data_IF_442416348357
#
_entry.id   IF_442416348357
#
_cell.length_a   1.000
_cell.length_b   1.000
_cell.length_c   1.000
_cell.angle_alpha   90.00
_cell.angle_beta   90.00
_cell.angle_gamma   90.00
#
_symmetry.space_group_name_H-M   'P 1'
#
loop_
_entity.id
_entity.type
_entity.pdbx_description
1 polymer ?
#
# COMPACT_ATOMS: atom_id res chain seq x y z
N UNK A 1 22.04 -3.04 -16.17
CA UNK A 1 20.41 -2.27 -15.88
C UNK A 1 19.08 -2.15 -16.08
N UNK A 2 18.76 -3.78 -17.18
CA UNK A 2 17.69 -3.91 -16.63
C UNK A 2 17.36 -4.71 -15.03
N UNK A 3 16.69 -3.93 -14.42
CA UNK A 3 16.21 -4.00 -12.93
C UNK A 3 16.92 -3.56 -11.97
N UNK A 4 17.54 -2.16 -12.13
CA UNK A 4 18.23 -1.82 -11.13
C UNK A 4 17.34 -0.69 -10.84
N UNK A 5 16.43 -0.19 -11.17
CA UNK A 5 15.45 0.50 -10.89
C UNK A 5 14.49 -0.23 -9.94
N UNK A 6 13.88 -1.11 -10.31
CA UNK A 6 12.96 -2.02 -9.69
C UNK A 6 13.56 -2.24 -8.60
N UNK A 7 14.87 -2.80 -7.94
CA UNK A 7 15.68 -2.91 -7.13
C UNK A 7 15.73 -1.77 -5.87
N UNK A 8 15.78 -0.64 -6.46
CA UNK A 8 15.34 0.62 -5.65
C UNK A 8 14.41 1.07 -5.18
N UNK A 9 13.42 0.91 -6.49
CA UNK A 9 12.12 0.86 -6.00
C UNK A 9 11.72 0.03 -4.85
N UNK A 10 11.87 -0.97 -4.86
CA UNK A 10 11.51 -2.34 -3.73
C UNK A 10 12.17 -1.69 -2.97
N UNK A 11 13.20 -1.64 -2.72
CA UNK A 11 14.30 -0.88 -1.13
C UNK A 11 13.61 0.36 -0.81
N UNK A 12 13.33 1.38 -1.35
CA UNK A 12 12.70 2.23 -0.94
C UNK A 12 11.46 2.13 -0.77
N UNK A 13 10.26 1.50 -1.43
CA UNK A 13 8.76 1.78 -0.64
C UNK A 13 8.75 0.37 0.31
N UNK A 14 9.91 -0.69 0.28
CA UNK A 14 9.61 -1.32 1.61
C UNK A 14 9.65 -0.74 3.18
N UNK A 15 11.14 0.64 2.83
CA UNK A 15 11.28 1.20 3.89
C UNK A 15 10.07 2.50 4.38
N UNK A 16 9.60 2.84 2.93
CA UNK A 16 7.97 3.68 3.13
C UNK A 16 7.21 2.78 3.91
N UNK A 17 6.83 1.94 3.61
CA UNK A 17 5.59 0.97 4.40
C UNK A 17 6.02 0.51 5.44
N UNK A 18 6.86 0.26 5.77
CA UNK A 18 7.29 -0.11 7.18
C UNK A 18 7.49 0.99 7.78
N UNK A 19 7.56 2.11 7.69
CA UNK A 19 7.46 3.59 8.43
C UNK A 19 9.00 3.79 8.78
N UNK A 20 10.42 3.36 8.13
CA UNK A 20 11.16 3.45 8.21
C UNK A 20 12.33 5.10 7.24
N UNK A 21 12.59 5.87 8.15
CA UNK A 21 12.65 7.49 7.92
C UNK A 21 13.75 7.37 6.53
N UNK A 22 14.13 8.19 5.81
CA UNK A 22 14.76 8.20 4.81
C UNK A 22 16.50 8.52 5.32
N UNK A 23 16.87 8.10 6.73
CA UNK A 23 17.96 8.53 7.24
C UNK A 23 19.36 7.35 6.23
N UNK A 24 20.59 7.73 6.18
CA UNK A 24 21.56 7.53 5.77
C UNK A 24 21.20 6.99 4.73
N UNK A 25 19.77 7.45 3.47
CA UNK A 25 19.92 7.31 2.01
C UNK A 25 21.02 8.12 0.86
N UNK A 26 21.11 9.27 1.49
CA UNK A 26 21.94 10.44 0.82
C UNK A 26 23.30 10.18 1.03
N UNK A 27 23.73 9.51 1.49
CA UNK A 27 25.58 8.49 1.57
C UNK A 27 25.74 7.43 1.02
N UNK A 28 24.17 6.67 1.03
CA UNK A 28 24.38 4.90 0.14
C UNK A 28 23.99 5.84 -1.23
N UNK A 29 23.56 6.75 -1.57
CA UNK A 29 23.41 6.75 -3.01
C UNK A 29 24.54 7.49 -3.29
N UNK A 30 24.99 8.51 -2.53
CA UNK A 30 26.62 9.34 -3.32
C UNK A 30 27.80 8.36 -3.73
N UNK A 31 27.58 7.29 -3.04
CA UNK A 31 28.11 6.09 -3.28
C UNK A 31 28.30 5.03 -3.70
N UNK A 32 27.33 4.86 -3.75
CA UNK A 32 26.58 3.67 -5.27
C UNK A 32 26.96 3.32 -6.47
N UNK A 33 27.42 4.52 -7.31
CA UNK A 33 28.04 4.34 -8.33
C UNK A 33 29.88 4.33 -8.73
N UNK A 34 30.30 4.63 -7.26
CA UNK A 34 31.64 3.87 -7.35
C UNK A 34 31.56 2.40 -6.75
N UNK A 35 30.81 2.03 -5.67
CA UNK A 35 30.57 1.00 -5.28
C UNK A 35 30.48 0.02 -6.13
N UNK A 36 29.68 0.43 -7.31
CA UNK A 36 29.35 -0.94 -8.68
C UNK A 36 30.45 -0.92 -9.47
N UNK A 37 31.39 0.00 -9.38
CA UNK A 37 32.57 0.41 -10.40
C UNK A 37 32.42 0.88 -11.74
N UNK A 38 31.22 1.51 -11.76
CA UNK A 38 30.42 2.70 -12.54
C UNK A 38 29.56 1.92 -13.68
N UNK A 39 29.54 0.18 -13.47
CA UNK A 39 28.64 -1.06 -13.87
C UNK A 39 27.55 -1.44 -13.22
N UNK A 40 26.36 -0.58 -13.11
CA UNK A 40 25.57 -1.16 -12.31
C UNK A 40 24.53 -2.02 -12.64
N UNK A 41 24.61 -2.81 -11.69
CA UNK A 41 23.37 -4.45 -12.03
C UNK A 41 22.52 -4.57 -10.80
N UNK A 42 21.77 -5.21 -10.55
CA UNK A 42 20.26 -5.02 -9.33
C UNK A 42 20.96 -5.76 -8.44
N UNK A 43 22.01 -6.91 -8.80
CA UNK A 43 22.83 -7.54 -8.25
C UNK A 43 23.56 -6.91 -7.31
N UNK A 44 24.40 -6.17 -8.60
CA UNK A 44 25.51 -4.84 -7.68
C UNK A 44 24.57 -4.32 -6.49
N UNK A 45 23.50 -4.06 -6.99
CA UNK A 45 23.04 -2.34 -5.96
C UNK A 45 22.87 -3.49 -4.90
N UNK A 46 21.81 -3.91 -4.52
CA UNK A 46 21.59 -5.07 -3.80
C UNK A 46 22.97 -5.82 -2.89
N UNK A 47 24.03 -5.88 -3.40
CA UNK A 47 24.92 -6.32 -2.33
C UNK A 47 25.51 -4.92 -2.02
N UNK A 48 25.20 -3.59 -2.38
CA UNK A 48 26.13 -2.54 -2.24
C UNK A 48 24.88 -1.81 -0.93
N UNK A 49 23.52 -2.35 -0.77
CA UNK A 49 22.66 -1.66 -0.18
C UNK A 49 23.17 -2.83 0.89
N UNK A 50 23.01 -4.15 0.93
CA UNK A 50 23.03 -5.14 2.24
C UNK A 50 24.07 -5.13 2.81
N UNK A 51 25.37 -4.88 2.54
CA UNK A 51 26.47 -4.62 2.62
C UNK A 51 26.68 -3.18 3.99
N UNK A 52 25.21 -2.50 4.06
CA UNK A 52 25.58 -1.02 4.90
C UNK A 52 24.25 -1.91 5.76
N UNK A 53 24.80 -2.26 7.04
CA UNK A 53 24.12 -2.68 8.40
C UNK A 53 23.25 -1.62 9.09
N UNK A 54 23.91 -0.59 8.84
CA UNK A 54 23.33 0.49 9.25
C UNK A 54 22.03 1.25 8.58
N UNK A 55 21.59 0.77 7.67
CA UNK A 55 20.58 0.99 6.14
C UNK A 55 19.78 -0.06 6.30
N UNK A 56 18.59 -0.27 6.88
CA UNK A 56 17.61 -1.52 7.15
C UNK A 56 17.13 -1.61 5.65
N UNK A 57 16.89 -2.86 4.71
CA UNK A 57 16.25 -3.01 3.84
C UNK A 57 14.71 -3.84 4.41
N UNK A 58 13.89 -3.79 4.57
CA UNK A 58 12.56 -4.71 5.29
C UNK A 58 12.59 -6.26 4.94
N UNK A 59 12.65 -7.28 5.34
CA UNK A 59 12.21 -8.22 5.14
C UNK A 59 11.15 -8.59 4.82
N UNK A 60 10.58 -9.61 4.03
CA UNK A 60 8.93 -9.99 3.60
C UNK A 60 8.16 -9.92 4.96
N UNK A 61 8.63 -10.72 5.90
CA UNK A 61 8.07 -10.79 6.93
C UNK A 61 7.55 -9.58 8.06
N UNK A 62 8.74 -8.29 8.05
CA UNK A 62 8.70 -7.38 8.46
C UNK A 62 7.86 -5.97 7.67
N UNK A 63 7.91 -6.48 6.37
CA UNK A 63 6.72 -5.85 5.26
C UNK A 63 5.17 -6.05 5.55
N UNK A 64 5.10 -7.37 5.43
CA UNK A 64 3.77 -8.11 6.13
C UNK A 64 3.11 -7.74 6.80
N UNK A 65 4.02 -7.46 8.30
CA UNK A 65 3.38 -6.90 9.62
C UNK A 65 3.39 -5.86 9.57
N UNK A 66 3.86 -5.25 8.80
CA UNK A 66 3.75 -3.98 8.88
C UNK A 66 2.16 -3.17 8.00
N UNK A 67 2.21 -3.81 6.97
CA UNK A 67 0.85 -3.89 6.01
C UNK A 67 -0.51 -4.22 6.79
N UNK A 68 -0.30 -5.26 7.61
CA UNK A 68 -1.07 -5.69 8.72
C UNK A 68 -1.61 -4.84 9.80
N UNK A 69 -0.80 -4.14 10.43
CA UNK A 69 -0.90 -3.39 11.66
C UNK A 69 -0.71 -1.73 11.86
N UNK A 70 0.25 -1.49 10.64
CA UNK A 70 0.68 -0.17 10.63
C UNK A 70 -0.30 0.95 10.11
N UNK A 71 -0.66 2.29 10.03
CA UNK A 71 -1.36 2.63 9.82
C UNK A 71 -0.19 3.01 8.60
N UNK A 72 -1.50 3.50 6.92
CA UNK A 72 -0.96 3.76 5.99
C UNK A 72 -1.33 5.26 5.22
N UNK A 73 -2.61 5.51 6.28
CA UNK A 73 -3.00 6.85 5.87
C UNK A 73 -2.32 7.79 6.36
N UNK A 74 -1.96 9.06 5.75
CA UNK A 74 -1.00 9.43 5.82
C UNK A 74 0.30 9.93 6.17
N UNK A 75 0.72 8.51 5.56
CA UNK A 75 1.94 8.17 5.01
C UNK A 75 2.17 8.57 3.55
N UNK A 76 3.66 9.14 3.39
CA UNK A 76 3.87 10.08 1.97
C UNK A 76 4.01 9.07 0.80
N UNK A 77 4.17 7.71 1.40
CA UNK A 77 3.73 6.73 0.44
C UNK A 77 2.71 6.25 0.24
N UNK A 78 1.41 6.62 0.75
CA UNK A 78 -0.02 5.74 0.55
C UNK A 78 -0.40 6.29 -0.39
N UNK A 79 -0.57 7.14 -0.80
CA UNK A 79 -1.07 7.12 -2.47
C UNK A 79 -0.58 6.42 -3.66
N UNK A 80 1.04 6.35 -3.41
CA UNK A 80 1.62 5.43 -4.35
C UNK A 80 1.35 4.04 -4.44
N UNK A 81 1.41 2.92 -3.18
CA UNK A 81 1.18 2.16 -3.30
C UNK A 81 -0.53 1.58 -3.25
N UNK A 82 -1.28 2.15 -3.02
CA UNK A 82 -2.94 2.34 -3.37
C UNK A 82 -2.98 2.45 -4.84
N UNK A 83 -2.27 3.12 -5.74
CA UNK A 83 -2.23 3.28 -6.77
C UNK A 83 -1.69 1.86 -7.71
N UNK A 84 -0.43 1.44 -7.01
CA UNK A 84 0.06 0.65 -8.10
C UNK A 84 -0.61 -1.05 -7.74
N UNK A 85 -1.24 -0.75 -6.77
CA UNK A 85 -2.23 -2.18 -6.43
C UNK A 85 -3.23 -1.84 -7.38
N UNK A 86 -3.88 -0.78 -7.31
CA UNK A 86 -4.96 -0.98 -8.88
C UNK A 86 -4.63 -1.48 -9.88
N UNK A 87 -3.50 -0.52 -10.59
CA UNK A 87 -2.85 -0.74 -11.39
C UNK A 87 -2.62 -2.12 -11.89
N UNK A 88 -2.61 -2.99 -10.61
CA UNK A 88 -1.85 -4.48 -11.53
C UNK A 88 -3.37 -5.29 -11.55
N UNK A 89 -4.00 -4.49 -11.73
CA UNK A 89 -5.58 -5.27 -11.21
C UNK A 89 -6.47 -5.39 -12.41
N UNK A 90 -5.64 -4.77 -13.70
CA UNK A 90 -6.05 -4.76 -15.22
C UNK A 90 -5.57 -3.80 -16.09
N UNK A 91 -6.53 -3.23 -17.18
CA UNK A 91 -6.02 -2.14 -18.62
C UNK A 91 -6.93 -1.33 -18.30
N UNK A 92 -7.83 -1.56 -17.46
CA UNK A 92 -9.27 -0.27 -17.44
C UNK A 92 -8.53 0.73 -16.32
N UNK A 93 -7.20 1.32 -16.30
CA UNK A 93 -6.72 2.57 -15.76
C UNK A 93 -6.76 3.67 -16.25
N UNK A 94 -7.84 4.06 -15.07
CA UNK A 94 -8.07 5.69 -15.17
C UNK A 94 -7.31 6.46 -15.89
N UNK A 95 -7.25 7.26 -16.78
CA UNK A 95 -6.04 8.20 -17.29
C UNK A 95 -5.17 9.10 -16.63
N UNK A 96 -5.81 9.33 -15.60
CA UNK A 96 -5.59 10.18 -14.52
C UNK A 96 -5.03 9.55 -13.35
N UNK A 97 -3.54 10.04 -12.28
CA UNK A 97 -3.19 9.90 -11.01
C UNK A 97 -3.64 10.56 -10.19
N UNK A 98 -4.58 11.60 -10.57
CA UNK A 98 -5.53 12.58 -9.66
C UNK A 98 -6.42 11.46 -9.21
N UNK A 99 -6.66 11.22 -7.55
CA UNK A 99 -7.42 10.28 -7.02
C UNK A 99 -7.23 10.87 -5.64
N UNK A 100 -8.41 10.64 -4.71
CA UNK A 100 -8.95 10.42 -3.76
C UNK A 100 -8.37 9.34 -2.53
N UNK A 101 -8.08 9.02 -1.38
CA UNK A 101 -7.69 8.00 -1.01
C UNK A 101 -9.08 8.16 0.35
N UNK A 102 -10.10 6.78 -0.48
CA UNK A 102 -11.36 6.85 0.49
C UNK A 102 -10.91 5.51 1.35
N UNK A 103 -12.01 5.68 2.66
CA UNK A 103 -11.60 5.20 3.55
C UNK A 103 -13.09 4.08 3.52
N UNK A 104 -13.27 2.82 3.02
CA UNK A 104 -13.92 2.31 3.16
C UNK A 104 -14.98 2.03 4.18
N UNK A 105 -14.22 1.36 5.49
CA UNK A 105 -15.02 1.80 6.74
C UNK A 105 -14.11 3.53 7.28
N UNK A 106 -15.59 4.58 7.92
CA UNK A 106 -15.07 5.62 7.47
C UNK A 106 -13.83 6.30 8.67
N UNK A 107 -13.41 7.58 8.30
CA UNK A 107 -12.26 7.69 9.25
C UNK A 107 -12.98 8.07 10.61
N UNK A 108 -14.29 8.40 10.58
CA UNK A 108 -14.99 8.96 12.06
C UNK A 108 -15.85 8.07 12.10
N UNK A 109 -15.74 7.35 13.84
CA UNK A 109 -16.64 6.76 14.30
C UNK A 109 -18.13 7.11 13.62
N UNK A 110 -18.76 6.68 13.68
CA UNK A 110 -20.68 6.79 13.25
C UNK A 110 -21.25 5.53 13.74
N UNK A 111 -22.46 5.81 14.34
CA UNK A 111 -23.94 4.79 14.83
C UNK A 111 -23.93 4.03 13.81
N UNK A 112 -23.75 4.42 12.63
CA UNK A 112 -23.54 3.24 11.25
C UNK A 112 -23.04 2.24 11.25
N UNK A 113 -21.88 2.41 12.19
CA UNK A 113 -20.99 1.18 11.72
C UNK A 113 -20.55 1.01 13.72
N UNK A 114 -21.41 0.94 14.62
CA UNK A 114 -21.23 0.73 15.55
C UNK A 114 -22.25 -0.95 15.64
N UNK A 115 -22.58 -1.00 15.04
CA UNK A 115 -23.09 -2.65 14.97
C UNK A 115 -21.86 -3.73 14.25
N UNK A 116 -21.23 -3.06 13.62
CA UNK A 116 -20.17 -4.02 12.47
C UNK A 116 -18.64 -3.94 13.15
N UNK A 117 -18.20 -2.84 13.86
CA UNK A 117 -17.19 -2.82 14.06
C UNK A 117 -17.06 -1.53 16.13
N UNK A 118 -16.36 -2.06 17.16
CA UNK A 118 -16.18 -1.23 17.68
C UNK A 118 -15.15 -0.59 17.90
N UNK A 119 -15.43 0.53 18.65
CA UNK A 119 -14.74 2.09 19.01
C UNK A 119 -13.24 1.57 18.69
N UNK A 120 -12.55 0.63 19.65
CA UNK A 120 -10.98 -0.11 19.62
C UNK A 120 -10.56 -0.77 18.26
N UNK A 121 -11.97 -1.52 17.88
CA UNK A 121 -11.15 -1.89 16.20
C UNK A 121 -11.15 -1.13 15.32
N UNK A 122 -12.37 -0.33 15.28
CA UNK A 122 -12.11 1.19 14.16
C UNK A 122 -11.04 2.01 14.61
N UNK A 123 -10.62 1.91 15.77
CA UNK A 123 -9.27 2.94 15.93
C UNK A 123 -8.29 1.93 15.21
N UNK A 124 -8.49 0.92 15.37
CA UNK A 124 -6.76 -0.15 15.00
C UNK A 124 -6.73 -0.15 13.54
N UNK A 125 -7.86 -0.34 13.06
CA UNK A 125 -8.40 -0.85 11.51
C UNK A 125 -8.35 0.28 10.16
N UNK A 126 -8.84 1.28 10.63
CA UNK A 126 -9.39 2.57 9.47
C UNK A 126 -8.35 3.32 8.96
N UNK A 127 -7.17 3.25 9.48
CA UNK A 127 -6.00 3.87 8.50
C UNK A 127 -5.16 2.42 8.18
N UNK A 128 -5.28 1.53 7.75
CA UNK A 128 -4.75 0.57 7.65
C UNK A 128 -4.77 0.43 5.68
N UNK A 129 -4.01 0.08 4.88
CA UNK A 129 -4.13 -0.53 3.87
C UNK A 129 -5.31 -0.98 3.11
N UNK A 130 -5.49 -2.05 4.09
CA UNK A 130 -6.83 -2.80 3.99
C UNK A 130 -8.29 -2.15 3.30
N UNK A 131 -8.14 -0.67 4.42
CA UNK A 131 -9.01 -0.38 4.67
C UNK A 131 -9.14 0.93 3.33
N UNK A 132 -7.94 0.84 2.44
CA UNK A 132 -7.91 2.36 1.75
C UNK A 132 -7.85 1.94 0.35
N UNK A 133 -8.70 2.21 -0.56
CA UNK A 133 -9.00 2.28 -1.96
C UNK A 133 -8.96 3.55 -2.86
N UNK A 134 -8.50 3.99 -3.90
CA UNK A 134 -8.70 4.63 -4.84
C UNK A 134 -10.09 5.42 -5.30
N UNK A 135 -10.36 6.64 -4.94
CA UNK A 135 -11.75 6.91 -5.63
C UNK A 135 -11.63 8.50 -6.58
N UNK A 136 -11.98 8.75 -7.40
CA UNK A 136 -12.64 10.07 -7.66
C UNK A 136 -12.97 11.01 -6.45
N UNK A 137 -12.55 12.48 -6.35
CA UNK A 137 -12.84 13.38 -5.42
C UNK A 137 -14.00 13.33 -5.21
N UNK A 138 -14.63 13.13 -6.39
CA UNK A 138 -16.89 13.60 -6.17
C UNK A 138 -17.29 12.40 -5.59
N UNK A 139 -16.95 11.35 -6.26
CA UNK A 139 -17.38 9.99 -5.78
C UNK A 139 -17.21 9.83 -4.19
N UNK A 140 -15.88 9.87 -3.74
CA UNK A 140 -15.12 10.10 -2.03
C UNK A 140 -16.39 11.06 -1.55
N UNK A 141 -16.79 12.48 -2.01
CA UNK A 141 -17.43 13.34 -1.34
C UNK A 141 -19.13 12.62 -1.43
N UNK A 142 -19.79 12.01 -2.37
CA UNK A 142 -21.08 11.11 -2.28
C UNK A 142 -21.06 10.76 -1.67
N UNK A 143 -20.02 9.21 -1.44
CA UNK A 143 -20.24 8.26 -0.31
C UNK A 143 -19.76 8.57 0.92
N UNK A 144 -18.95 9.51 1.36
CA UNK A 144 -18.52 9.87 2.90
C UNK A 144 -18.43 8.86 4.01
N UNK A 145 -19.71 9.72 4.94
CA UNK A 145 -19.33 8.33 6.22
C UNK A 145 -20.95 7.33 6.17
N UNK A 146 -21.13 6.91 4.78
CA UNK A 146 -22.06 6.09 4.68
C UNK A 146 -21.83 4.67 5.21
N UNK A 147 -22.71 3.80 5.50
CA UNK A 147 -22.59 2.35 5.28
C UNK A 147 -21.78 1.65 4.80
N UNK A 148 -21.27 0.32 4.56
CA UNK A 148 -20.91 -0.59 3.33
C UNK A 148 -21.82 -0.48 2.31
N UNK A 149 -22.86 -1.22 2.41
CA UNK A 149 -24.26 -1.18 1.79
C UNK A 149 -23.81 -0.31 0.44
N UNK A 150 -24.50 1.07 1.36
CA UNK A 150 -24.37 2.05 0.15
C UNK A 150 -23.24 2.50 -0.76
N UNK A 151 -21.82 2.52 -0.32
CA UNK A 151 -20.58 2.71 -0.96
C UNK A 151 -20.53 1.60 -1.68
N UNK A 152 -20.67 0.21 -1.24
CA UNK A 152 -20.47 -1.00 -2.65
C UNK A 152 -21.05 -0.85 -3.64
N UNK A 153 -22.31 -0.35 -4.07
CA UNK A 153 -23.32 0.29 -5.36
C UNK A 153 -22.19 0.78 -6.02
N UNK A 154 -21.65 2.31 -5.66
CA UNK A 154 -20.96 3.39 -6.07
C UNK A 154 -19.97 2.43 -6.49
N UNK A 155 -19.36 1.57 -5.38
CA UNK A 155 -17.81 1.11 -5.84
C UNK A 155 -17.83 0.49 -7.27
N UNK A 156 -18.70 -0.69 -7.19
CA UNK A 156 -19.80 -1.89 -8.13
C UNK A 156 -19.41 -1.47 -9.54
N UNK A 157 -20.19 -0.30 -9.76
CA UNK A 157 -21.32 0.44 -10.94
C UNK A 157 -19.83 1.39 -11.36
N UNK A 158 -19.75 2.81 -10.57
CA UNK A 158 -19.80 4.12 -11.06
C UNK A 158 -18.09 3.98 -11.06
N UNK A 159 -17.06 3.12 -9.99
CA UNK A 159 -15.98 3.79 -10.36
C UNK A 159 -14.36 2.49 -11.25
N UNK A 160 -14.14 3.80 -11.66
CA UNK A 160 -13.14 4.12 -12.40
C UNK A 160 -11.82 3.15 -11.85
N UNK A 161 -11.71 2.82 -10.75
CA UNK A 161 -10.72 2.21 -10.39
C UNK A 161 -10.78 0.36 -10.10
N UNK A 162 -10.29 0.34 -10.25
CA UNK A 162 -10.78 -2.04 -10.45
C UNK A 162 -10.59 -2.25 -8.93
N UNK A 163 -9.52 -1.18 -8.04
CA UNK A 163 -8.96 -1.63 -7.03
C UNK A 163 -10.50 -2.04 -6.03
N UNK A 164 -11.16 -0.53 -6.77
CA UNK A 164 -12.38 -0.50 -5.68
C UNK A 164 -13.93 -1.11 -6.22
N UNK A 165 -14.00 -1.01 -7.37
CA UNK A 165 -14.91 -2.17 -7.80
C UNK A 165 -14.62 -3.56 -7.45
N UNK A 166 -13.30 -4.16 -6.90
CA UNK A 166 -13.07 -5.34 -6.60
C UNK A 166 -13.97 -5.12 -5.26
N UNK A 167 -13.54 -4.38 -4.52
CA UNK A 167 -14.51 -4.13 -3.04
C UNK A 167 -15.76 -4.37 -2.93
N UNK A 168 -16.10 -3.49 -4.00
CA UNK A 168 -17.96 -3.35 -4.26
C UNK A 168 -18.36 -4.68 -4.50
N UNK A 169 -17.63 -5.50 -5.45
CA UNK A 169 -18.01 -6.90 -5.94
C UNK A 169 -17.99 -7.99 -4.99
N UNK A 170 -16.51 -8.21 -3.92
CA UNK A 170 -16.13 -9.55 -3.40
C UNK A 170 -16.66 -9.42 -2.24
N UNK A 171 -16.85 -8.67 -1.72
CA UNK A 171 -17.74 -8.53 -0.18
C UNK A 171 -18.59 -8.01 -0.16
N UNK A 172 -19.50 -8.75 0.56
CA UNK A 172 -21.02 -8.73 0.88
C UNK A 172 -21.13 -7.32 2.39
N UNK A 173 -20.16 -7.28 3.32
CA UNK A 173 -19.47 -7.41 4.36
C UNK A 173 -18.65 -6.38 5.13
N UNK A 174 -18.42 -5.41 5.61
CA UNK A 174 -17.14 -5.19 5.60
C UNK A 174 -16.66 -4.58 6.82
N UNK A 175 -15.34 -5.13 7.71
CA UNK A 175 -15.76 -5.19 8.84
C UNK A 175 -14.14 -5.47 9.11
N UNK A 176 -13.67 -6.07 10.89
CA UNK A 176 -12.18 -6.60 11.26
C UNK A 176 -12.07 -7.70 10.46
N UNK A 177 -12.67 -8.29 10.09
CA UNK A 177 -12.43 -9.95 9.01
C UNK A 177 -12.37 -9.16 7.71
N UNK A 178 -13.01 -8.92 7.16
CA UNK A 178 -12.92 -8.98 5.26
C UNK A 178 -11.36 -7.62 5.41
N UNK A 179 -10.90 -6.64 6.68
CA UNK A 179 -10.01 -5.97 6.81
C UNK A 179 -8.58 -6.77 6.77
N UNK A 180 -8.69 -7.32 7.63
CA UNK A 180 -7.67 -8.72 8.07
C UNK A 180 -7.47 -9.60 6.51
N UNK A 181 -8.62 -10.09 6.02
CA UNK A 181 -8.53 -10.75 4.94
C UNK A 181 -7.39 -10.18 3.77
N UNK A 182 -8.16 -9.23 3.54
CA UNK A 182 -7.69 -8.01 2.74
C UNK A 182 -6.09 -7.59 2.58
N UNK A 183 -6.31 -7.43 4.65
CA UNK A 183 -4.66 -7.28 4.31
C UNK A 183 -3.37 -8.08 4.24
N UNK A 184 -4.09 -9.66 4.01
CA UNK A 184 -2.88 -10.47 3.44
C UNK A 184 -2.84 -10.72 2.34
N UNK A 185 -3.87 -10.52 1.25
CA UNK A 185 -4.13 -10.44 -0.04
C UNK A 185 -2.97 -8.89 -0.05
N UNK A 186 -3.54 -8.29 0.13
CA UNK A 186 -1.95 -7.06 0.19
C UNK A 186 -0.64 -7.16 0.46
N UNK A 187 -0.60 -7.76 1.07
CA UNK A 187 0.97 -8.36 1.60
C UNK A 187 1.45 -9.03 0.58
N UNK A 188 0.61 -10.13 0.35
CA UNK A 188 1.18 -11.47 -0.98
C UNK A 188 1.53 -10.52 -1.91
N UNK A 189 0.81 -9.93 -2.30
CA UNK A 189 0.73 -9.07 -3.61
C UNK A 189 2.23 -8.05 -2.93
N UNK A 190 2.07 -7.57 -2.10
CA UNK A 190 3.03 -6.07 -2.40
C UNK A 190 4.25 -6.80 -1.94
N UNK A 191 4.60 -7.96 -1.83
CA UNK A 191 6.11 -8.88 -1.28
C UNK A 191 6.53 -9.36 -2.94
N UNK A 192 5.34 -9.89 -3.76
CA UNK A 192 5.72 -9.82 -5.40
C UNK A 192 6.06 -8.46 -6.41
N UNK A 193 5.73 -7.63 -5.68
CA UNK A 193 5.75 -6.77 -6.73
C UNK A 193 7.09 -5.65 -6.20
N UNK A 194 7.50 -5.93 -5.02
CA UNK A 194 8.52 -5.50 -4.88
C UNK A 194 9.60 -6.36 -3.73
N UNK A 195 10.03 -7.06 -4.60
CA UNK A 195 10.82 -8.08 -4.69
C UNK A 195 12.33 -7.51 -3.90
N UNK A 196 12.72 -8.25 -2.54
CA UNK A 196 13.57 -8.39 -1.73
C UNK A 196 14.57 -9.98 -1.99
N UNK A 197 15.14 -9.72 -2.74
CA UNK A 197 16.42 -11.26 -3.15
C UNK A 197 17.54 -11.91 -2.49
N UNK A 198 16.68 -11.86 -0.99
CA UNK A 198 17.36 -12.62 -0.15
C UNK A 198 16.45 -13.23 0.58
N UNK A 199 15.77 -14.57 0.54
CA UNK A 199 15.48 -15.70 1.82
C UNK A 199 16.65 -16.19 1.61
N UNK A 200 17.08 -15.61 3.15
CA UNK A 200 17.82 -16.03 3.97
C UNK A 200 18.28 -15.88 5.07
#
# INVERSE_FOLDING_TARGET
MIGCLDTIESFLVRRAICGIEPTGLLGLFRTMWSSVDGHPTAEAIESVIMKRLTIEWPTDERMRESIKTRPLYGAAIAKYVVLEYDKSLGLDQPKTNDFSIEHVMPRSYCDAWSEVVTKPQHAKLKDLWANLIPLSTAMNEVVAQSEFHNKKTYFEVDSMFASARRVGKDFESWGEKEICERSEHLADWAIKRWKRTTNA
#
